data_IF_348841648454
#
_entry.id   IF_348841648454
#
_cell.length_a   1.000
_cell.length_b   1.000
_cell.length_c   1.000
_cell.angle_alpha   90.00
_cell.angle_beta   90.00
_cell.angle_gamma   90.00
#
_symmetry.space_group_name_H-M   'P 1'
#
loop_
_entity.id
_entity.type
_entity.pdbx_description
1 polymer ?
#
# COMPACT_ATOMS: atom_id res chain seq x y z
N UNK A 1 16.74 -11.05 5.18
CA UNK A 1 15.37 -10.81 5.69
C UNK A 1 14.74 -12.38 6.16
N UNK A 2 14.45 -12.92 7.23
CA UNK A 2 13.91 -13.85 8.07
C UNK A 2 12.30 -13.55 7.59
N UNK A 3 11.50 -14.15 7.08
CA UNK A 3 10.09 -14.46 7.08
C UNK A 3 9.38 -14.36 8.18
N UNK A 4 9.54 -13.72 9.13
CA UNK A 4 8.67 -13.41 10.40
C UNK A 4 8.94 -11.36 10.50
N UNK A 5 10.09 -11.04 9.73
CA UNK A 5 10.52 -9.39 9.85
C UNK A 5 9.14 -9.51 8.17
N UNK A 6 9.52 -10.32 7.39
CA UNK A 6 8.89 -9.40 6.46
C UNK A 6 7.18 -9.91 6.74
N UNK A 7 6.71 -10.90 7.35
CA UNK A 7 5.50 -10.76 7.80
C UNK A 7 4.67 -9.20 8.25
N UNK A 8 5.81 -9.18 9.56
CA UNK A 8 5.25 -7.69 10.49
C UNK A 8 5.89 -6.50 9.17
N UNK A 9 6.53 -6.01 8.67
CA UNK A 9 6.64 -4.89 7.70
C UNK A 9 5.30 -5.36 6.74
N UNK A 10 4.65 -6.10 6.27
CA UNK A 10 3.63 -6.27 5.26
C UNK A 10 2.53 -6.09 5.78
N UNK A 11 2.14 -6.68 7.05
CA UNK A 11 0.96 -6.70 8.11
C UNK A 11 0.84 -5.13 8.44
N UNK A 12 2.38 -4.48 9.02
CA UNK A 12 2.36 -2.64 9.61
C UNK A 12 1.91 -1.81 8.06
N UNK A 13 2.20 -1.97 7.49
CA UNK A 13 2.09 -1.48 6.05
C UNK A 13 0.56 -1.72 5.40
N UNK A 14 0.14 -2.99 5.51
CA UNK A 14 -1.71 -3.37 4.76
C UNK A 14 -2.45 -2.42 5.93
N UNK A 15 -2.18 -2.64 7.14
CA UNK A 15 -3.20 -1.89 8.18
C UNK A 15 -3.34 -0.13 7.81
N UNK A 16 -1.94 0.35 7.96
CA UNK A 16 -1.78 1.57 7.42
C UNK A 16 -2.67 1.96 6.17
N UNK A 17 -2.64 1.02 5.02
CA UNK A 17 -3.91 1.24 3.57
C UNK A 17 -5.01 1.21 4.31
N UNK A 18 -5.27 0.38 5.19
CA UNK A 18 -6.80 0.42 5.33
C UNK A 18 -7.39 1.26 6.51
N UNK A 19 -6.90 1.63 7.47
CA UNK A 19 -6.85 3.03 7.83
C UNK A 19 -6.98 4.03 6.92
N UNK A 20 -6.28 4.30 6.11
CA UNK A 20 -6.34 5.43 5.41
C UNK A 20 -7.70 5.44 4.26
N UNK A 21 -8.16 3.88 3.93
CA UNK A 21 -9.04 3.88 2.63
C UNK A 21 -10.33 3.88 3.58
N UNK A 22 -10.42 3.12 4.94
CA UNK A 22 -11.80 3.76 5.90
C UNK A 22 -12.16 4.99 5.87
N UNK A 23 -11.04 5.94 6.12
CA UNK A 23 -10.85 7.25 6.87
C UNK A 23 -11.72 8.20 5.40
N UNK A 24 -11.31 7.96 4.11
CA UNK A 24 -11.00 8.35 2.94
C UNK A 24 -12.90 7.78 2.72
N UNK A 25 -13.44 7.02 2.67
CA UNK A 25 -14.55 6.18 2.38
C UNK A 25 -15.90 6.84 3.48
N UNK A 26 -15.36 7.40 5.00
CA UNK A 26 -15.96 7.97 5.78
C UNK A 26 -15.89 9.31 5.14
N UNK A 27 -15.22 9.97 4.45
CA UNK A 27 -15.40 11.32 3.81
C UNK A 27 -15.54 11.58 2.57
N UNK A 28 -16.72 10.56 2.15
CA UNK A 28 -17.07 9.81 0.92
C UNK A 28 -16.43 10.04 -0.33
N UNK A 29 -15.07 10.17 -0.16
CA UNK A 29 -14.21 10.26 -0.93
C UNK A 29 -14.14 8.74 -1.86
N UNK A 30 -13.68 8.56 -2.89
CA UNK A 30 -13.42 7.51 -3.80
C UNK A 30 -11.64 7.31 -3.73
N UNK A 31 -11.01 7.82 -3.87
CA UNK A 31 -9.59 7.92 -4.05
C UNK A 31 -8.47 8.39 -3.12
N UNK A 32 -7.56 7.74 -2.84
CA UNK A 32 -6.29 8.19 -1.76
C UNK A 32 -4.97 7.99 -2.59
N UNK A 33 -4.49 8.80 -2.24
CA UNK A 33 -2.89 9.05 -2.99
C UNK A 33 -2.16 9.01 -1.52
N UNK A 34 -0.92 8.14 -1.87
CA UNK A 34 -0.48 8.34 -0.38
C UNK A 34 1.53 7.83 -0.90
N UNK A 35 2.13 8.68 -0.24
CA UNK A 35 3.89 7.97 -0.33
C UNK A 35 4.50 6.73 0.18
N UNK A 36 4.50 5.84 -0.21
CA UNK A 36 5.14 4.31 -0.18
C UNK A 36 6.57 4.69 0.65
N UNK A 37 6.88 4.84 1.77
CA UNK A 37 8.08 4.56 2.03
C UNK A 37 8.52 3.08 2.71
N UNK A 38 9.32 2.63 1.70
CA UNK A 38 9.85 1.05 1.81
C UNK A 38 11.09 0.69 1.41
N UNK A 39 11.89 0.89 2.33
CA UNK A 39 13.27 0.10 2.63
C UNK A 39 13.80 -0.31 0.83
N UNK A 40 14.65 0.03 0.12
CA UNK A 40 15.03 -0.71 -0.89
C UNK A 40 14.89 -2.43 -0.61
N UNK A 41 15.56 -2.57 0.47
CA UNK A 41 15.87 -4.39 0.57
C UNK A 41 14.52 -5.19 0.61
N UNK A 42 13.29 -4.27 0.86
CA UNK A 42 12.09 -4.74 0.91
C UNK A 42 11.11 -4.65 0.03
N UNK A 43 11.63 -4.38 -1.31
CA UNK A 43 10.86 -4.45 -2.52
C UNK A 43 9.78 -5.61 -2.48
N UNK A 44 10.19 -6.79 -2.45
CA UNK A 44 9.23 -7.81 -2.18
C UNK A 44 7.74 -7.47 -1.19
N UNK A 45 7.80 -6.62 -0.31
CA UNK A 45 6.91 -6.42 0.53
C UNK A 45 6.11 -4.98 -0.22
N UNK A 46 6.45 -4.43 -0.91
CA UNK A 46 5.78 -3.64 -1.98
C UNK A 46 5.12 -4.19 -2.98
N UNK A 47 5.57 -4.79 -3.61
CA UNK A 47 5.28 -5.78 -4.41
C UNK A 47 3.92 -6.70 -4.28
N UNK A 48 4.09 -7.61 -2.83
CA UNK A 48 2.80 -8.04 -2.25
C UNK A 48 1.71 -7.19 -1.79
N UNK A 49 1.80 -6.09 -1.22
CA UNK A 49 1.11 -4.99 -1.02
C UNK A 49 0.17 -4.94 -2.23
N UNK A 50 1.03 -4.17 -3.48
CA UNK A 50 0.35 -4.01 -4.59
C UNK A 50 -0.66 -5.58 -4.71
N UNK A 51 0.06 -6.27 -5.31
CA UNK A 51 -1.04 -7.77 -5.47
C UNK A 51 -1.77 -7.78 -4.55
N UNK A 52 -2.01 -7.39 -3.40
CA UNK A 52 -2.91 -7.64 -2.24
C UNK A 52 -4.01 -7.05 -3.06
N UNK A 53 -4.05 -5.33 -2.84
CA UNK A 53 -4.78 -4.48 -3.37
C UNK A 53 -5.46 -4.83 -4.52
N UNK A 54 -4.33 -5.11 -6.05
CA UNK A 54 -5.27 -6.03 -7.02
C UNK A 54 -6.50 -6.84 -6.28
N UNK A 55 -6.47 -7.79 -5.91
CA UNK A 55 -7.03 -9.20 -5.87
C UNK A 55 -7.99 -8.90 -5.01
N UNK A 56 -7.80 -7.52 -4.23
CA UNK A 56 -9.34 -7.01 -3.30
C UNK A 56 -9.97 -6.36 -4.07
N UNK A 57 -9.78 -5.80 -5.99
CA UNK A 57 -10.43 -5.26 -6.60
C UNK A 57 -10.04 -3.59 -7.13
N UNK A 58 -9.45 -3.17 -5.71
CA UNK A 58 -9.08 -1.81 -6.24
C UNK A 58 -8.28 -1.32 -7.33
N UNK A 59 -8.30 -0.37 -7.70
CA UNK A 59 -7.17 0.29 -9.65
C UNK A 59 -6.06 0.81 -8.77
N UNK A 60 -5.16 0.36 -9.19
CA UNK A 60 -3.53 0.67 -8.27
C UNK A 60 -3.04 1.08 -9.65
N UNK A 61 -2.55 2.52 -9.02
CA UNK A 61 -1.25 3.32 -10.01
C UNK A 61 -0.16 3.40 -8.91
N UNK A 62 0.99 2.95 -9.06
CA UNK A 62 2.19 2.88 -8.44
C UNK A 62 3.70 3.87 -9.72
N UNK A 63 3.43 5.38 -9.25
CA UNK A 63 4.47 5.90 -9.83
C UNK A 63 6.01 6.33 -8.94
N UNK A 64 6.90 5.77 -9.91
CA UNK A 64 8.51 5.56 -9.37
C UNK A 64 9.11 6.82 -9.22
N UNK A 65 9.03 7.98 -8.67
CA UNK A 65 9.68 9.67 -8.23
C UNK A 65 11.17 9.11 -7.60
N UNK A 66 11.18 10.53 -6.83
CA UNK A 66 12.46 10.41 -5.68
C UNK A 66 11.56 9.52 -4.22
N UNK A 67 10.19 9.76 -4.21
CA UNK A 67 9.43 8.47 -3.75
C UNK A 67 8.57 8.11 -4.71
N UNK A 68 8.53 6.88 -4.08
CA UNK A 68 7.29 5.95 -4.41
C UNK A 68 5.65 6.42 -3.72
N UNK A 69 5.03 6.96 -5.50
CA UNK A 69 3.76 7.33 -4.69
C UNK A 69 2.77 6.42 -5.13
N UNK A 70 1.86 5.74 -4.05
CA UNK A 70 0.76 4.82 -4.75
C UNK A 70 -1.09 5.34 -4.80
N UNK A 71 -1.15 5.50 -5.27
CA UNK A 71 -2.82 6.04 -5.83
C UNK A 71 -3.69 4.12 -5.70
N UNK A 72 -4.92 4.94 -5.09
CA UNK A 72 -5.75 3.50 -4.79
C UNK A 72 -7.29 4.28 -5.35
N UNK A 73 -7.94 3.82 -5.83
CA UNK A 73 -8.91 3.66 -6.59
C UNK A 73 -10.18 2.36 -5.71
N UNK A 74 -11.38 2.64 -5.54
CA UNK A 74 -12.45 2.11 -5.51
C UNK A 74 -13.64 1.96 -6.08
#
# INVERSE_FOLDING_TARGET
MGEYEFLEKFEKHKNKIVENINAAKDMELNKITAILVIDKDNEEVKERLINWLIIEGYKVSLRKDEYDILTIEW
#
